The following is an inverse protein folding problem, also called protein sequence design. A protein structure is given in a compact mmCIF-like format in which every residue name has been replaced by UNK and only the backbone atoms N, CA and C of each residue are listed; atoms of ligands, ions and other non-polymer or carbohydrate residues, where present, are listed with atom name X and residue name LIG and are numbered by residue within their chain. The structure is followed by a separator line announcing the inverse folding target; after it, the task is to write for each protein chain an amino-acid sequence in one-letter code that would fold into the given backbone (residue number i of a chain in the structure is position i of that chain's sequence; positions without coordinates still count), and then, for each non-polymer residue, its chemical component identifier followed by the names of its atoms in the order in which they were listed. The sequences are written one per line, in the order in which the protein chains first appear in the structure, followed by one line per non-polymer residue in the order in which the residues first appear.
data_IF_125554935344
#
_entry.id   IF_125554935344
#
_cell.length_a   1.000
_cell.length_b   1.000
_cell.length_c   1.000
_cell.angle_alpha   90.00
_cell.angle_beta   90.00
_cell.angle_gamma   90.00
#
_symmetry.space_group_name_H-M   'P 1'
#
loop_
_entity.id
_entity.type
_entity.pdbx_description
1 polymer ?
#
# COMPACT_ATOMS: atom_id res chain seq x y z
N UNK A 1 -9.21 -23.04 -8.26
CA UNK A 1 -7.92 -23.56 -8.98
C UNK A 1 -6.97 -23.93 -8.05
N UNK A 2 -6.10 -24.72 -8.54
CA UNK A 2 -5.44 -25.44 -7.42
C UNK A 2 -3.71 -25.24 -8.12
N UNK A 3 -2.77 -25.29 -7.37
CA UNK A 3 -1.30 -25.48 -7.61
C UNK A 3 -0.37 -26.28 -7.09
N UNK A 4 1.35 -26.63 -7.73
CA UNK A 4 1.61 -27.92 -6.96
C UNK A 4 3.14 -26.74 -6.55
N UNK A 5 3.52 -27.44 -5.50
CA UNK A 5 4.46 -27.49 -4.88
C UNK A 5 6.19 -28.13 -5.53
N UNK A 6 7.03 -27.96 -5.39
CA UNK A 6 8.24 -28.58 -6.06
C UNK A 6 8.63 -29.80 -5.73
N UNK A 7 7.64 -30.60 -4.59
CA UNK A 7 7.41 -31.66 -4.65
C UNK A 7 5.82 -32.81 -5.04
N UNK A 8 5.37 -31.59 -6.13
CA UNK A 8 3.83 -31.76 -6.24
C UNK A 8 2.94 -32.18 -5.86
N UNK A 9 3.22 -31.61 -4.15
CA UNK A 9 1.85 -31.52 -3.47
C UNK A 9 0.78 -30.96 -4.06
N UNK A 10 -0.34 -30.70 -3.67
CA UNK A 10 -1.41 -30.21 -4.72
C UNK A 10 -2.10 -29.22 -3.51
N UNK A 11 -2.15 -27.93 -3.30
CA UNK A 11 -2.68 -27.32 -3.03
C UNK A 11 -4.08 -26.90 -3.72
N UNK A 12 -4.98 -27.32 -3.06
CA UNK A 12 -6.32 -26.76 -3.86
C UNK A 12 -7.12 -25.44 -3.28
N UNK A 13 -7.31 -24.42 -3.54
CA UNK A 13 -7.59 -23.31 -3.43
C UNK A 13 -9.27 -23.35 -3.66
N UNK A 14 -10.02 -23.20 -2.33
CA UNK A 14 -11.30 -23.52 -2.46
C UNK A 14 -12.06 -22.85 -3.25
N UNK A 15 -12.99 -22.82 -4.50
CA UNK A 15 -13.47 -22.12 -5.19
C UNK A 15 -14.92 -21.93 -4.44
N UNK A 16 -15.44 -20.72 -4.50
CA UNK A 16 -16.05 -20.08 -3.22
C UNK A 16 -17.60 -19.81 -4.29
N UNK A 17 -18.11 -20.29 -5.11
CA UNK A 17 -18.47 -19.91 -6.73
C UNK A 17 -19.34 -19.50 -6.14
N UNK A 18 -19.82 -18.17 -5.79
CA UNK A 18 -20.73 -17.33 -5.49
C UNK A 18 -21.67 -16.45 -6.43
N UNK A 19 -21.24 -16.73 -7.54
CA UNK A 19 -21.49 -16.20 -9.12
C UNK A 19 -21.66 -14.49 -8.64
N UNK A 20 -20.62 -13.90 -7.64
CA UNK A 20 -20.34 -12.55 -7.64
C UNK A 20 -18.71 -12.60 -7.49
N UNK A 21 -18.21 -11.61 -8.09
CA UNK A 21 -17.21 -11.23 -8.02
C UNK A 21 -16.11 -10.84 -6.40
N UNK A 22 -15.82 -11.78 -5.79
CA UNK A 22 -15.73 -11.78 -4.77
C UNK A 22 -13.87 -12.24 -5.09
N UNK A 23 -13.53 -11.29 -4.10
CA UNK A 23 -11.69 -11.73 -3.65
C UNK A 23 -11.25 -12.28 -2.48
N UNK A 24 -11.19 -13.31 -2.34
CA UNK A 24 -10.53 -14.00 -1.03
C UNK A 24 -9.11 -13.98 -1.43
N UNK A 25 -8.43 -13.39 -0.20
CA UNK A 25 -6.99 -14.07 0.17
C UNK A 25 -6.37 -15.38 0.67
N UNK A 26 -5.55 -15.34 0.36
CA UNK A 26 -4.67 -17.11 0.50
C UNK A 26 -3.06 -16.59 1.08
N UNK A 27 -2.94 -17.15 2.14
CA UNK A 27 -1.26 -16.92 3.12
C UNK A 27 -0.73 -18.34 2.47
N UNK A 28 0.24 -18.28 2.42
CA UNK A 28 1.10 -19.76 1.90
C UNK A 28 2.38 -19.29 2.83
N UNK A 29 3.12 -20.33 3.50
CA UNK A 29 4.39 -20.53 4.10
C UNK A 29 4.98 -21.57 2.93
N UNK A 30 5.98 -21.24 2.15
CA UNK A 30 7.15 -22.03 1.36
C UNK A 30 8.13 -21.79 2.25
N UNK A 31 8.83 -23.16 2.16
CA UNK A 31 10.25 -23.52 2.41
C UNK A 31 11.23 -22.82 1.30
N UNK A 32 12.57 -23.08 1.73
CA UNK A 32 13.45 -22.22 1.15
C UNK A 32 13.64 -23.32 -0.10
N UNK A 33 13.33 -24.65 -0.26
CA UNK A 33 12.87 -25.12 -0.98
C UNK A 33 11.69 -25.71 -2.06
N UNK A 34 11.07 -24.26 -1.85
CA UNK A 34 9.87 -24.35 -2.88
C UNK A 34 8.53 -25.41 -2.20
N UNK A 35 8.65 -25.77 -1.33
CA UNK A 35 7.63 -26.65 -0.30
C UNK A 35 6.92 -25.88 0.18
N UNK A 36 5.26 -26.35 0.18
CA UNK A 36 4.47 -25.55 0.60
C UNK A 36 4.32 -26.12 2.63
N UNK A 37 4.63 -25.55 3.46
CA UNK A 37 4.35 -26.14 4.95
C UNK A 37 3.23 -25.73 5.44
N UNK A 38 2.40 -25.02 5.22
CA UNK A 38 0.96 -24.71 5.07
C UNK A 38 0.64 -23.35 4.70
N UNK A 39 -0.99 -23.52 4.35
CA UNK A 39 -1.80 -22.46 3.77
C UNK A 39 -3.26 -21.97 4.55
N UNK A 40 -3.11 -20.90 4.85
CA UNK A 40 -4.42 -20.20 5.33
C UNK A 40 -5.21 -19.36 4.63
N UNK A 41 -7.10 -19.70 4.58
CA UNK A 41 -7.60 -18.57 4.14
C UNK A 41 -8.03 -17.88 4.66
N UNK A 42 -8.43 -16.50 4.50
CA UNK A 42 -8.71 -15.51 4.95
C UNK A 42 -10.12 -15.42 4.83
N UNK A 43 -11.34 -16.10 5.68
CA UNK A 43 -12.44 -16.05 5.48
C UNK A 43 -12.99 -14.40 4.84
N UNK A 44 -14.28 -14.76 4.50
CA UNK A 44 -15.31 -13.03 4.31
C UNK A 44 -16.58 -13.17 4.31
N UNK A 45 -17.56 -12.47 5.34
CA UNK A 45 -18.37 -12.59 5.21
C UNK A 45 -18.99 -12.46 3.91
N UNK A 46 -19.94 -13.47 2.84
CA UNK A 46 -20.51 -14.08 1.89
C UNK A 46 -22.13 -13.65 2.08
N UNK A 47 -22.33 -13.17 3.70
CA UNK A 47 -23.94 -13.01 3.65
C UNK A 47 -24.59 -12.31 2.16
N UNK A 48 -25.70 -12.53 1.94
CA UNK A 48 -26.49 -11.48 1.19
C UNK A 48 -26.91 -10.46 1.28
N UNK A 49 -26.57 -10.05 2.46
CA UNK A 49 -26.72 -8.95 3.23
C UNK A 49 -25.31 -8.18 2.95
N UNK A 50 -24.58 -8.68 3.12
CA UNK A 50 -23.32 -8.31 2.98
C UNK A 50 -22.93 -7.86 1.08
N UNK A 51 -23.47 -8.51 0.56
CA UNK A 51 -23.36 -8.69 -0.80
C UNK A 51 -24.23 -7.61 -1.50
N UNK A 52 -25.09 -7.19 -1.01
CA UNK A 52 -26.27 -6.22 -1.14
C UNK A 52 -25.58 -4.65 -1.86
N UNK A 53 -24.32 -4.66 -1.34
CA UNK A 53 -23.78 -3.79 -1.35
C UNK A 53 -23.42 -2.99 -3.29
N UNK A 54 -23.86 -2.53 -3.82
CA UNK A 54 -23.95 -2.95 -5.48
C UNK A 54 -22.20 -2.70 -6.34
N UNK A 55 -22.47 -3.26 -7.43
CA UNK A 55 -21.21 -3.15 -8.71
C UNK A 55 -21.66 -1.69 -9.42
N UNK A 56 -21.11 -0.86 -8.77
CA UNK A 56 -20.52 0.28 -9.51
C UNK A 56 -19.23 0.49 -9.84
N UNK A 57 -19.05 0.63 -11.01
CA UNK A 57 -17.46 0.76 -11.86
C UNK A 57 -16.29 -0.31 -11.19
N UNK A 58 -16.61 -1.62 -11.41
CA UNK A 58 -15.29 -2.48 -11.83
C UNK A 58 -14.20 -2.81 -10.75
N UNK A 59 -14.65 -2.20 -9.05
CA UNK A 59 -13.96 -2.90 -8.16
C UNK A 59 -14.74 -4.23 -7.49
N UNK A 60 -14.52 -5.40 -7.23
CA UNK A 60 -15.01 -6.11 -6.45
C UNK A 60 -14.65 -5.71 -5.35
N UNK A 61 -15.90 -6.50 -4.52
CA UNK A 61 -15.71 -5.97 -2.66
C UNK A 61 -14.87 -7.72 -2.35
N UNK A 62 -14.06 -7.13 -1.03
CA UNK A 62 -13.27 -8.21 -0.65
C UNK A 62 -12.25 -7.79 0.06
N UNK A 63 -10.89 -8.30 0.23
CA UNK A 63 -9.68 -7.79 0.57
C UNK A 63 -8.60 -8.57 -0.52
N UNK A 64 -8.02 -7.23 -0.17
CA UNK A 64 -6.69 -7.42 -1.16
C UNK A 64 -5.56 -6.79 0.05
N UNK A 65 -5.01 -8.01 0.09
CA UNK A 65 -3.67 -7.93 0.80
C UNK A 65 -2.63 -7.59 -0.40
N UNK A 66 -1.84 -6.84 -0.31
CA UNK A 66 -1.00 -6.18 -0.44
C UNK A 66 0.86 -6.30 -0.30
N UNK A 67 0.71 -6.27 0.79
CA UNK A 67 2.06 -6.47 1.13
C UNK A 67 2.60 -7.63 2.71
N UNK A 68 3.25 -7.97 2.81
CA UNK A 68 3.82 -9.14 3.53
C UNK A 68 5.29 -8.42 3.94
N UNK A 69 5.53 -8.52 5.43
CA UNK A 69 6.76 -8.74 6.52
C UNK A 69 6.93 -9.45 7.25
N UNK A 70 8.14 -10.20 7.99
CA UNK A 70 8.26 -11.05 8.91
C UNK A 70 9.22 -10.62 9.98
N UNK A 71 9.67 -10.66 11.24
CA UNK A 71 10.22 -10.54 12.31
C UNK A 71 10.87 -11.67 12.72
N UNK A 72 11.92 -11.14 13.28
CA UNK A 72 13.14 -12.24 13.70
C UNK A 72 12.49 -13.11 14.55
N UNK A 73 10.82 -13.46 15.24
CA UNK A 73 10.45 -14.26 15.53
C UNK A 73 9.62 -15.06 15.07
N UNK A 74 9.59 -14.78 13.14
CA UNK A 74 9.06 -15.90 12.45
C UNK A 74 7.11 -15.34 12.39
N UNK A 75 7.09 -14.33 13.00
CA UNK A 75 5.59 -13.88 13.14
C UNK A 75 5.54 -12.80 11.84
N UNK A 76 4.42 -13.06 11.26
CA UNK A 76 3.72 -12.47 9.83
C UNK A 76 3.07 -11.20 10.11
N UNK A 77 3.36 -10.86 9.31
CA UNK A 77 2.81 -9.16 9.24
C UNK A 77 2.07 -8.97 8.03
N UNK A 78 0.95 -8.93 7.70
CA UNK A 78 0.08 -8.79 6.31
C UNK A 78 -1.02 -7.21 6.22
N UNK A 79 -0.50 -6.56 5.52
CA UNK A 79 -1.04 -5.28 5.55
C UNK A 79 -1.89 -5.07 3.86
N UNK A 80 -2.69 -4.50 4.07
CA UNK A 80 -3.88 -4.01 2.67
C UNK A 80 -5.08 -3.06 2.97
N UNK A 81 -6.11 -3.55 2.42
CA UNK A 81 -7.13 -2.94 2.52
C UNK A 81 -8.29 -3.92 2.43
N UNK A 82 -9.34 -4.04 3.02
CA UNK A 82 -10.62 -4.76 2.87
C UNK A 82 -11.75 -4.42 3.19
N UNK A 83 -12.93 -4.69 2.46
CA UNK A 83 -14.41 -4.04 1.85
C UNK A 83 -15.11 -5.03 3.02
N UNK A 84 -15.19 -6.06 3.20
CA UNK A 84 -15.62 -6.82 3.92
C UNK A 84 -15.51 -6.95 5.03
N UNK A 85 -15.80 -8.05 6.10
CA UNK A 85 -15.52 -8.28 7.27
C UNK A 85 -14.65 -9.61 7.02
N UNK A 86 -13.55 -9.63 7.82
CA UNK A 86 -12.74 -10.79 7.41
C UNK A 86 -12.74 -11.15 8.97
N UNK A 87 -12.33 -12.83 9.05
CA UNK A 87 -12.45 -13.67 9.84
C UNK A 87 -10.89 -14.38 9.90
N UNK A 88 -9.91 -14.24 11.33
CA UNK A 88 -8.92 -14.89 11.43
C UNK A 88 -9.45 -15.74 12.48
N UNK A 89 -7.91 -16.48 12.74
CA UNK A 89 -8.53 -17.64 13.96
C UNK A 89 -6.68 -17.66 14.45
N UNK A 90 -7.77 -17.34 16.14
CA UNK A 90 -6.16 -17.69 17.37
C UNK A 90 -5.75 -19.45 17.08
N UNK A 91 -4.64 -19.64 18.03
CA UNK A 91 -3.99 -20.68 18.11
C UNK A 91 -5.33 -21.72 18.36
N UNK A 92 -6.03 -21.39 19.60
CA UNK A 92 -7.07 -22.19 19.87
C UNK A 92 -8.59 -21.91 19.33
N UNK A 93 -8.23 -21.76 17.61
CA UNK A 93 -9.36 -22.09 17.00
C UNK A 93 -10.67 -20.71 16.83
N UNK A 94 -10.19 -19.45 18.35
CA UNK A 94 -11.45 -18.81 18.27
C UNK A 94 -11.14 -17.95 17.18
N UNK A 95 -12.23 -17.77 16.74
CA UNK A 95 -12.47 -16.53 15.32
C UNK A 95 -12.47 -15.20 15.92
N UNK A 96 -12.16 -14.04 15.17
CA UNK A 96 -11.65 -12.98 15.01
C UNK A 96 -11.71 -12.29 13.76
N UNK A 97 -12.98 -11.41 14.45
CA UNK A 97 -13.53 -10.48 13.29
C UNK A 97 -12.97 -9.08 12.77
N UNK A 98 -12.34 -8.82 11.82
CA UNK A 98 -12.23 -7.54 11.62
C UNK A 98 -13.41 -6.83 10.70
N UNK A 99 -14.38 -6.10 11.44
CA UNK A 99 -15.38 -5.11 10.76
C UNK A 99 -15.12 -4.40 9.82
N UNK A 100 -14.99 -3.50 8.98
CA UNK A 100 -14.86 -2.62 8.02
C UNK A 100 -15.59 -1.08 8.51
N UNK A 101 -15.53 -0.03 8.90
CA UNK A 101 -15.92 0.87 9.67
C UNK A 101 -16.51 2.33 8.52
N UNK A 102 -15.26 1.80 7.42
CA UNK A 102 -15.85 3.29 6.42
C UNK A 102 -16.58 3.29 5.66
N UNK A 103 -17.50 3.66 5.42
CA UNK A 103 -18.97 3.55 4.40
C UNK A 103 -19.13 4.82 4.08
N UNK A 104 -19.34 4.98 2.89
CA UNK A 104 -19.59 6.52 2.19
C UNK A 104 -21.09 6.09 1.26
N UNK A 105 -22.09 7.28 1.51
CA UNK A 105 -23.12 7.44 0.98
C UNK A 105 -22.82 7.60 -0.12
N UNK A 106 -22.88 7.07 -1.62
CA UNK A 106 -22.71 7.11 -2.77
C UNK A 106 -24.34 7.71 -3.61
N UNK A 107 -24.24 8.96 -3.87
CA UNK A 107 -25.77 9.43 -4.74
C UNK A 107 -26.98 9.07 -3.97
N UNK A 108 -26.79 8.98 -2.54
CA UNK A 108 -28.05 9.06 -1.81
C UNK A 108 -28.89 7.59 -1.55
N UNK A 109 -28.56 6.63 -2.37
CA UNK A 109 -29.15 5.46 -2.06
C UNK A 109 -28.80 4.02 -1.44
N UNK A 110 -27.40 3.70 -0.97
CA UNK A 110 -26.64 3.12 -0.74
C UNK A 110 -25.44 3.36 -0.27
N UNK A 111 -25.02 2.93 1.35
CA UNK A 111 -24.06 3.19 2.22
C UNK A 111 -22.90 2.14 1.39
N UNK A 112 -21.95 2.61 0.52
CA UNK A 112 -20.61 1.78 0.55
C UNK A 112 -19.78 1.41 1.14
N UNK A 113 -19.13 0.64 1.51
CA UNK A 113 -17.85 0.35 2.04
C UNK A 113 -16.69 0.44 1.46
N UNK A 114 -16.07 1.51 1.54
CA UNK A 114 -14.50 1.73 0.71
C UNK A 114 -13.27 1.22 0.72
N UNK A 115 -13.13 0.51 1.66
CA UNK A 115 -12.63 -0.37 2.55
C UNK A 115 -11.60 0.39 3.40
N UNK A 116 -11.39 0.13 5.04
CA UNK A 116 -10.29 0.65 5.65
C UNK A 116 -8.85 -0.21 5.68
N UNK A 117 -7.77 0.51 6.04
CA UNK A 117 -6.76 -0.22 5.93
C UNK A 117 -6.49 -1.32 7.04
N UNK A 118 -5.73 -2.37 6.81
CA UNK A 118 -5.02 -3.37 8.15
C UNK A 118 -3.49 -3.36 7.64
N UNK A 119 -3.38 -3.71 9.35
CA UNK A 119 -2.02 -5.03 9.63
C UNK A 119 -2.63 -5.97 10.19
N UNK A 120 -1.79 -6.96 9.69
CA UNK A 120 -2.82 -8.21 10.76
C UNK A 120 -1.35 -8.66 11.18
N UNK A 121 -0.93 -9.46 12.34
CA UNK A 121 -0.12 -9.99 12.96
C UNK A 121 -0.58 -11.23 13.00
N UNK A 122 0.16 -12.41 12.34
CA UNK A 122 0.28 -14.07 12.66
C UNK A 122 1.57 -14.53 13.41
N UNK A 123 1.10 -15.38 13.89
CA UNK A 123 2.32 -16.13 14.08
C UNK A 123 3.03 -17.11 13.49
N UNK A 124 4.09 -18.02 13.55
CA UNK A 124 5.23 -18.66 12.12
C UNK A 124 4.16 -19.88 11.47
N UNK A 125 2.55 -20.40 11.99
CA UNK A 125 1.85 -20.95 11.56
C UNK A 125 0.48 -20.10 11.32
N UNK A 126 0.73 -19.26 10.95
CA UNK A 126 -0.84 -18.37 10.71
C UNK A 126 -1.58 -18.08 11.53
N UNK A 127 -1.44 -18.11 13.00
CA UNK A 127 -2.26 -18.25 13.89
C UNK A 127 -2.53 -16.34 14.10
N UNK A 128 -3.61 -16.17 14.18
CA UNK A 128 -4.03 -14.80 14.31
C UNK A 128 -3.21 -14.44 15.94
N UNK A 129 -2.66 -12.99 16.25
CA UNK A 129 -1.80 -12.62 17.09
C UNK A 129 -2.39 -11.37 17.64
N UNK A 130 -3.23 -10.37 16.35
CA UNK A 130 -3.19 -8.95 16.81
C UNK A 130 -3.14 -8.39 15.10
N UNK A 131 -3.98 -6.92 15.36
CA UNK A 131 -4.18 -6.61 14.53
C UNK A 131 -4.17 -5.04 14.85
N UNK A 132 -3.88 -4.02 13.45
CA UNK A 132 -4.10 -2.63 13.53
C UNK A 132 -5.39 -2.26 12.31
N UNK A 133 -6.04 -1.27 13.05
CA UNK A 133 -6.84 -0.67 11.53
C UNK A 133 -7.25 0.87 11.94
N UNK A 134 -7.65 1.58 10.89
CA UNK A 134 -7.83 3.12 11.21
C UNK A 134 -9.49 3.21 11.62
N UNK A 135 -9.37 4.51 12.24
CA UNK A 135 -10.75 4.74 12.14
C UNK A 135 -10.90 5.99 11.39
N UNK A 136 -12.26 6.39 10.31
CA UNK A 136 -12.53 7.28 10.06
C UNK A 136 -13.42 8.29 10.32
N UNK A 137 -13.00 9.66 10.73
CA UNK A 137 -14.69 10.60 11.12
C UNK A 137 -14.22 11.23 9.35
N UNK A 138 -16.23 11.54 9.55
CA UNK A 138 -16.40 11.73 7.87
C UNK A 138 -16.70 11.17 6.53
N UNK A 139 -15.92 11.37 5.43
CA UNK A 139 -15.69 10.17 4.71
C UNK A 139 -14.43 10.25 3.74
N UNK A 140 -13.78 8.93 3.92
CA UNK A 140 -12.81 8.88 3.34
C UNK A 140 -12.67 7.92 1.58
N UNK A 141 -12.52 8.43 1.20
CA UNK A 141 -12.67 7.54 -0.45
C UNK A 141 -11.90 6.27 -0.85
N UNK A 142 -10.85 6.43 -0.16
CA UNK A 142 -9.73 5.16 0.13
C UNK A 142 -8.65 5.56 0.86
N UNK A 143 -8.31 4.42 1.76
CA UNK A 143 -7.31 3.99 2.63
C UNK A 143 -7.19 2.68 2.24
N UNK A 144 -5.24 2.83 1.74
CA UNK A 144 -4.96 1.73 1.59
C UNK A 144 -3.26 1.14 1.71
N UNK A 145 -2.87 0.05 2.20
CA UNK A 145 -0.93 -0.16 2.46
C UNK A 145 -0.24 -0.97 1.60
N UNK A 146 -0.06 -0.46 0.83
CA UNK A 146 1.07 -1.34 -0.24
C UNK A 146 1.92 -2.13 -0.17
N UNK A 147 2.70 -1.71 0.35
CA UNK A 147 4.26 -1.85 1.12
C UNK A 147 4.10 -2.15 2.41
N UNK A 148 5.35 -2.87 3.29
CA UNK A 148 5.77 -2.90 4.60
C UNK A 148 7.04 -3.52 4.15
N UNK A 149 7.75 -3.24 5.68
CA UNK A 149 9.17 -3.43 5.64
C UNK A 149 9.32 -3.08 6.98
N UNK A 150 10.20 -4.53 7.44
CA UNK A 150 10.09 -4.83 8.67
C UNK A 150 11.75 -4.48 9.16
N UNK A 151 12.39 -3.77 9.99
CA UNK A 151 13.71 -3.57 10.28
C UNK A 151 13.86 -3.39 11.88
N UNK A 152 14.65 -4.48 12.57
CA UNK A 152 15.26 -3.90 14.09
C UNK A 152 13.48 -4.06 15.20
N UNK A 153 12.42 -4.64 14.95
CA UNK A 153 11.67 -4.21 15.88
C UNK A 153 10.20 -3.02 15.43
N UNK A 154 10.60 -2.64 13.94
CA UNK A 154 9.89 -1.79 13.73
C UNK A 154 9.49 -1.95 11.92
N UNK A 155 8.30 -1.87 11.89
CA UNK A 155 7.10 -1.68 10.97
C UNK A 155 6.73 -0.10 9.88
N UNK A 156 7.39 -0.60 8.87
CA UNK A 156 7.16 1.00 8.02
C UNK A 156 6.13 0.21 7.40
N UNK A 157 5.10 1.29 6.88
CA UNK A 157 4.16 0.76 5.94
C UNK A 157 4.63 2.09 4.80
N UNK A 158 3.79 2.18 3.46
CA UNK A 158 3.68 2.77 2.72
C UNK A 158 2.37 2.61 1.95
N UNK A 159 1.33 3.32 1.60
CA UNK A 159 0.50 3.63 1.07
C UNK A 159 -0.16 4.80 0.76
N UNK A 160 -1.28 4.62 0.39
CA UNK A 160 -2.19 5.89 0.01
C UNK A 160 -3.58 6.19 0.61
N UNK A 161 -3.98 7.55 0.81
CA UNK A 161 -5.28 7.99 1.22
C UNK A 161 -5.83 9.17 0.90
N UNK A 162 -7.21 8.97 0.20
CA UNK A 162 -8.26 10.49 -0.20
C UNK A 162 -9.06 10.48 0.15
N UNK A 163 -9.45 11.71 0.99
CA UNK A 163 -10.28 12.44 1.28
C UNK A 163 -11.40 12.65 -0.32
N UNK A 164 -12.60 12.38 0.02
CA UNK A 164 -13.81 12.83 -0.80
C UNK A 164 -14.81 14.03 -0.16
N UNK A 165 -14.61 14.10 0.38
CA UNK A 165 -15.50 15.06 1.56
C UNK A 165 -14.87 15.64 2.83
N UNK A 166 -14.14 16.16 3.66
CA UNK A 166 -14.06 16.37 4.60
C UNK A 166 -13.79 15.80 5.88
N UNK A 167 -12.96 14.35 5.63
CA UNK A 167 -12.88 13.35 6.46
C UNK A 167 -11.20 13.21 6.79
N UNK A 168 -11.23 12.60 7.91
CA UNK A 168 -9.69 12.38 8.54
C UNK A 168 -9.91 11.07 9.05
N UNK A 169 -8.30 11.02 9.12
CA UNK A 169 -8.32 9.23 9.37
C UNK A 169 -7.56 9.51 11.02
N UNK A 170 -7.52 8.00 11.63
CA UNK A 170 -7.13 8.44 12.87
C UNK A 170 -5.86 6.77 13.26
N UNK A 171 -4.92 6.94 13.03
CA UNK A 171 -3.83 6.48 13.06
C UNK A 171 -4.04 6.10 14.47
N UNK A 172 -3.81 5.28 15.30
CA UNK A 172 -3.50 5.50 16.95
C UNK A 172 -4.17 6.64 17.33
N UNK A 173 -3.59 7.43 18.08
CA UNK A 173 -3.75 8.65 18.76
C UNK A 173 -3.58 10.08 17.74
N UNK A 174 -2.70 9.63 16.27
CA UNK A 174 -2.28 10.17 15.15
C UNK A 174 -4.09 10.85 14.53
N UNK A 175 -4.44 11.92 14.46
CA UNK A 175 -5.52 12.49 13.48
C UNK A 175 -5.05 13.03 12.04
N UNK A 176 -5.11 12.50 10.90
CA UNK A 176 -4.52 12.83 10.04
C UNK A 176 -6.00 13.71 9.05
N UNK A 177 -5.76 14.65 8.28
CA UNK A 177 -7.24 15.15 6.89
C UNK A 177 -6.38 15.08 5.93
N UNK A 178 -6.63 14.04 5.31
CA UNK A 178 -5.93 14.13 3.64
C UNK A 178 -6.58 14.58 2.73
N UNK A 179 -5.91 15.43 1.53
CA UNK A 179 -6.33 16.33 0.39
C UNK A 179 -7.26 15.41 -0.27
N UNK A 180 -8.28 16.47 -1.27
CA UNK A 180 -9.28 15.62 -2.00
C UNK A 180 -8.02 15.05 -3.70
N UNK A 181 -6.90 14.46 -3.17
CA UNK A 181 -6.46 13.01 -3.89
C UNK A 181 -5.75 12.67 -3.75
N UNK A 182 -5.35 11.46 -4.31
CA UNK A 182 -4.52 10.10 -3.61
C UNK A 182 -3.20 10.97 -3.22
N UNK A 183 -3.17 11.44 -1.76
CA UNK A 183 -1.77 11.47 -0.27
C UNK A 183 -1.05 10.26 -0.31
N UNK A 184 0.16 9.97 -0.44
CA UNK A 184 0.97 9.55 0.37
C UNK A 184 1.03 9.40 1.80
N UNK A 185 0.83 8.46 2.60
CA UNK A 185 0.44 7.29 3.74
C UNK A 185 1.96 6.94 3.59
N UNK A 186 2.55 7.67 5.00
CA UNK A 186 3.87 6.57 5.33
C UNK A 186 3.67 6.37 6.68
N UNK A 187 4.03 5.59 7.56
CA UNK A 187 4.59 5.70 9.19
C UNK A 187 5.36 4.31 9.54
N UNK A 188 5.44 4.25 10.79
CA UNK A 188 6.06 3.15 11.50
C UNK A 188 5.11 2.95 12.97
N UNK A 189 4.88 1.47 13.00
CA UNK A 189 4.33 0.83 13.97
C UNK A 189 5.49 -0.49 14.62
N UNK A 190 5.59 -0.63 15.75
CA UNK A 190 6.39 -1.33 16.51
C UNK A 190 5.52 -3.02 16.01
N UNK A 191 5.70 -3.85 16.65
CA UNK A 191 5.82 -5.44 16.93
C UNK A 191 4.97 -5.29 17.51
N UNK A 192 4.35 -4.84 18.67
CA UNK A 192 2.73 -4.71 19.31
C UNK A 192 1.73 -4.03 18.28
N UNK A 193 2.21 -3.20 17.07
CA UNK A 193 1.14 -2.95 16.35
C UNK A 193 0.90 -1.56 17.20
N UNK A 194 1.27 -0.32 17.68
CA UNK A 194 1.32 0.53 18.54
C UNK A 194 1.98 1.75 17.16
N UNK A 195 1.04 2.89 16.67
CA UNK A 195 1.74 3.47 15.88
C UNK A 195 3.01 4.61 16.23
N UNK A 196 4.03 4.65 15.87
CA UNK A 196 5.01 5.32 16.40
C UNK A 196 5.31 6.63 15.96
N UNK A 197 4.74 7.07 14.73
CA UNK A 197 4.87 8.06 13.72
C UNK A 197 3.84 7.69 12.71
N UNK A 198 3.48 8.62 11.90
CA UNK A 198 2.14 8.71 10.64
C UNK A 198 2.34 9.75 10.41
N UNK A 199 2.82 10.71 8.53
CA UNK A 199 2.55 11.04 8.04
C UNK A 199 1.72 11.21 6.58
N UNK A 200 1.14 12.31 6.47
CA UNK A 200 1.07 12.41 5.06
C UNK A 200 1.66 13.52 4.31
N UNK A 201 2.32 12.84 2.96
CA UNK A 201 2.55 13.77 1.97
C UNK A 201 1.63 13.88 1.16
N UNK A 202 1.61 15.22 1.09
CA UNK A 202 -0.10 15.81 -0.09
C UNK A 202 0.26 15.78 -1.46
N UNK A 203 -0.62 15.40 -2.02
CA UNK A 203 -0.96 15.62 -3.17
C UNK A 203 -1.21 16.34 -4.39
N UNK A 204 -1.00 16.94 -5.26
CA UNK A 204 -1.36 18.48 -6.00
C UNK A 204 -1.56 18.39 -7.62
N UNK A 205 -2.81 18.74 -7.77
CA UNK A 205 -2.91 19.36 -9.47
C UNK A 205 -2.77 18.30 -9.92
N UNK A 206 -3.80 17.49 -9.98
CA UNK A 206 -4.78 17.15 -11.39
C UNK A 206 -6.17 17.50 -11.11
N UNK A 207 -6.12 17.65 -12.82
CA UNK A 207 -7.80 18.14 -12.86
C UNK A 207 -8.79 17.60 -13.45
N UNK A 208 -8.52 16.04 -13.50
CA UNK A 208 -9.46 15.12 -13.93
C UNK A 208 -8.84 14.15 -13.15
N UNK A 209 -9.02 13.87 -12.04
CA UNK A 209 -8.18 13.11 -11.02
C UNK A 209 -9.05 11.63 -10.81
N UNK A 210 -8.93 10.67 -11.82
CA UNK A 210 -9.16 9.23 -11.27
C UNK A 210 -8.17 9.22 -10.39
N UNK A 211 -7.32 8.98 -10.43
CA UNK A 211 -5.90 8.03 -10.06
C UNK A 211 -4.74 9.22 -10.28
N UNK A 212 -4.43 9.94 -8.68
CA UNK A 212 -3.38 10.60 -9.01
C UNK A 212 -2.36 9.81 -8.87
N UNK A 213 -1.78 9.16 -7.60
CA UNK A 213 -0.41 8.45 -6.74
C UNK A 213 -1.03 7.05 -7.62
N UNK A 214 0.25 6.19 -7.69
CA UNK A 214 0.28 5.16 -7.54
C UNK A 214 1.75 4.72 -6.84
N UNK A 215 1.44 3.85 -5.74
CA UNK A 215 2.66 3.53 -4.80
C UNK A 215 3.35 2.33 -5.62
N UNK A 216 4.25 1.91 -5.86
CA UNK A 216 5.02 0.84 -6.24
C UNK A 216 6.04 0.73 -5.58
N UNK A 217 7.18 0.90 -4.73
CA UNK A 217 7.77 0.49 -4.36
C UNK A 217 8.05 1.39 -2.79
N UNK A 218 8.38 1.33 -1.32
CA UNK A 218 9.28 1.67 -0.53
C UNK A 218 10.46 0.14 -0.29
N UNK A 219 11.76 0.91 -0.19
CA UNK A 219 13.13 0.74 -0.21
C UNK A 219 13.36 1.06 1.72
N UNK A 220 14.13 0.39 2.17
CA UNK A 220 14.51 1.21 3.52
C UNK A 220 15.90 0.85 3.14
N UNK A 221 17.20 2.08 3.70
CA UNK A 221 18.28 2.19 3.18
C UNK A 221 19.31 2.94 4.29
N UNK A 222 19.97 2.34 5.21
CA UNK A 222 20.52 2.91 5.89
C UNK A 222 19.77 4.32 6.73
N UNK A 223 18.83 3.87 7.49
CA UNK A 223 17.54 4.77 8.47
C UNK A 223 17.08 5.98 7.49
N UNK A 224 16.79 5.76 5.79
CA UNK A 224 16.07 6.47 5.32
C UNK A 224 15.30 5.29 4.44
N UNK A 225 13.48 5.76 3.89
CA UNK A 225 12.46 5.16 3.42
C UNK A 225 12.82 5.95 2.23
N UNK A 226 13.08 5.42 0.92
CA UNK A 226 12.84 5.86 -0.47
C UNK A 226 11.76 4.97 -0.99
N UNK A 227 10.51 6.24 -1.35
CA UNK A 227 9.54 5.75 -1.72
C UNK A 227 9.14 5.91 -3.07
N UNK A 228 9.15 5.05 -3.88
CA UNK A 228 8.93 5.40 -5.08
C UNK A 228 7.57 4.74 -6.13
N UNK A 229 7.33 5.26 -6.85
CA UNK A 229 6.00 5.41 -7.59
C UNK A 229 5.54 6.49 -9.22
N UNK A 230 4.27 6.55 -9.22
CA UNK A 230 3.82 7.11 -10.42
C UNK A 230 2.52 8.18 -10.02
N UNK A 231 3.05 9.37 -10.11
CA UNK A 231 2.30 10.19 -9.83
C UNK A 231 1.27 11.54 -11.20
N UNK A 232 0.54 11.68 -11.11
CA UNK A 232 0.18 13.01 -11.70
C UNK A 232 -0.29 14.59 -10.93
N UNK A 233 0.24 15.54 -11.18
CA UNK A 233 0.79 16.28 -10.80
C UNK A 233 1.67 16.72 -9.87
N UNK A 234 1.83 16.72 -8.07
CA UNK A 234 3.29 17.00 -8.04
C UNK A 234 2.83 16.40 -6.18
N UNK A 235 3.84 16.69 -5.97
CA UNK A 235 4.01 16.66 -3.92
C UNK A 235 4.50 17.29 -3.10
N UNK A 236 4.56 17.44 -1.82
CA UNK A 236 5.08 17.94 -0.93
C UNK A 236 4.67 17.78 0.24
N UNK A 237 5.37 17.58 1.23
CA UNK A 237 5.18 17.64 2.76
C UNK A 237 4.18 17.80 3.04
N UNK A 238 3.33 17.18 4.25
CA UNK A 238 2.01 17.80 4.47
C UNK A 238 2.39 18.89 5.60
N UNK A 239 1.25 20.28 4.69
CA UNK A 239 0.81 21.62 5.31
C UNK A 239 1.49 22.77 4.50
N UNK A 240 2.13 22.06 3.42
CA UNK A 240 2.90 23.31 2.13
C UNK A 240 1.65 23.19 1.55
N UNK A 241 1.45 24.49 0.81
CA UNK A 241 0.83 24.92 0.08
C UNK A 241 1.22 24.84 -1.33
N UNK A 242 2.64 24.31 -1.96
CA UNK A 242 3.27 24.29 -2.93
C UNK A 242 4.43 22.50 -3.21
N UNK A 243 3.83 22.45 -4.46
CA UNK A 243 4.55 21.18 -4.65
C UNK A 243 6.11 21.15 -5.13
N UNK A 244 6.62 20.74 -3.79
CA UNK A 244 8.18 20.22 -4.07
C UNK A 244 8.34 19.52 -5.42
N UNK A 245 8.10 18.87 -5.67
CA UNK A 245 8.28 17.96 -7.07
C UNK A 245 6.98 17.90 -7.68
N UNK A 246 7.16 18.40 -9.04
CA UNK A 246 6.03 17.79 -9.58
C UNK A 246 6.01 17.38 -11.58
N UNK A 247 5.00 16.74 -11.70
CA UNK A 247 5.35 16.07 -13.26
C UNK A 247 4.68 17.54 -14.06
N UNK A 248 5.86 17.92 -14.94
CA UNK A 248 5.85 18.53 -16.10
C UNK A 248 5.01 18.08 -17.14
N UNK A 249 4.30 16.73 -17.15
CA UNK A 249 3.53 16.69 -18.53
C UNK A 249 2.18 15.71 -17.85
N UNK A 250 0.99 15.62 -18.59
CA UNK A 250 0.19 14.93 -18.59
C UNK A 250 0.46 13.57 -19.65
N UNK A 251 0.88 12.25 -19.05
CA UNK A 251 0.78 11.38 -18.34
C UNK A 251 1.25 10.84 -16.86
N UNK A 252 1.05 10.56 -16.11
CA UNK A 252 1.63 9.92 -15.35
C UNK A 252 3.07 9.75 -15.07
N UNK A 253 4.02 10.00 -14.20
CA UNK A 253 5.50 10.29 -14.00
C UNK A 253 6.11 9.42 -13.03
N UNK A 254 7.25 9.07 -12.97
CA UNK A 254 8.00 8.22 -12.35
C UNK A 254 8.20 9.69 -11.08
N UNK A 255 7.92 9.14 -9.72
CA UNK A 255 8.61 9.71 -8.85
C UNK A 255 9.90 9.02 -7.84
N UNK A 256 10.48 9.79 -7.03
CA UNK A 256 11.62 9.16 -5.80
C UNK A 256 11.71 10.00 -4.78
N UNK A 257 10.88 9.64 -3.67
CA UNK A 257 10.66 10.66 -2.39
C UNK A 257 11.72 9.70 -1.21
N UNK A 258 12.82 10.76 -0.62
CA UNK A 258 13.46 10.35 0.21
C UNK A 258 12.42 10.76 1.87
N UNK A 259 12.29 10.04 3.13
CA UNK A 259 12.26 9.91 4.14
C UNK A 259 13.37 9.94 4.98
N UNK A 260 13.37 10.17 6.16
CA UNK A 260 14.22 9.87 7.75
C UNK A 260 13.13 9.11 8.28
N UNK A 261 13.68 7.78 8.15
CA UNK A 261 12.76 6.59 8.82
C UNK A 261 12.86 6.53 10.30
N UNK A 262 12.85 7.90 11.44
CA UNK A 262 12.66 7.91 12.47
C UNK A 262 11.53 8.45 12.80
N UNK A 263 11.18 9.34 12.13
CA UNK A 263 10.29 10.59 11.97
C UNK A 263 8.92 10.78 11.07
N UNK A 264 9.59 10.46 9.23
CA UNK A 264 8.89 10.25 8.23
C UNK A 264 8.93 11.68 7.59
N UNK A 265 10.28 12.53 8.41
CA UNK A 265 10.40 14.02 7.35
C UNK A 265 11.12 14.03 6.00
N UNK A 266 10.81 14.07 5.13
CA UNK A 266 10.78 14.73 3.77
C UNK A 266 12.31 15.33 3.90
N UNK A 267 13.18 14.44 3.21
CA UNK A 267 14.28 14.72 3.44
C UNK A 267 15.29 14.57 1.39
N UNK A 268 14.08 14.79 0.71
CA UNK A 268 14.03 15.36 -0.79
C UNK A 268 13.31 14.37 -1.04
N UNK A 269 13.50 14.96 -2.88
CA UNK A 269 12.67 13.56 -3.78
C UNK A 269 13.19 14.98 -4.91
N UNK A 270 12.43 13.54 -6.08
CA UNK A 270 12.56 14.13 -8.07
C UNK A 270 11.68 13.27 -8.65
N UNK A 271 11.35 14.26 -9.76
CA UNK A 271 10.15 13.84 -10.40
C UNK A 271 10.96 13.05 -11.93
N UNK A 272 10.53 12.31 -12.61
CA UNK A 272 10.79 11.96 -13.74
C UNK A 272 10.19 13.17 -14.87
N UNK A 273 11.11 14.06 -15.06
CA UNK A 273 10.14 15.46 -15.57
C UNK A 273 10.69 15.37 -17.25
N UNK A 274 11.01 13.90 -17.31
CA UNK A 274 10.73 13.81 -19.22
C UNK A 274 9.91 13.29 -19.34
N UNK A 275 9.47 13.33 -20.47
CA UNK A 275 8.16 12.99 -21.77
C UNK A 275 8.49 11.57 -21.40
N UNK A 276 7.66 10.28 -20.99
CA UNK A 276 7.76 8.90 -21.44
C UNK A 276 8.22 8.12 -20.29
N UNK A 277 8.92 8.33 -18.93
CA UNK A 277 9.02 7.90 -17.83
C UNK A 277 7.89 7.72 -17.16
N UNK A 278 7.05 6.29 -17.30
CA UNK A 278 5.96 6.30 -16.55
C UNK A 278 5.50 5.75 -15.72
N UNK A 279 6.63 5.45 -14.65
CA UNK A 279 7.08 5.52 -13.02
C UNK A 279 8.62 4.61 -12.16
N UNK A 280 8.88 5.08 -11.70
CA UNK A 280 9.75 4.21 -11.02
C UNK A 280 9.40 3.49 -9.96
N UNK A 281 9.96 1.82 -10.05
CA UNK A 281 9.45 1.02 -9.10
C UNK A 281 10.63 0.50 -8.48
N UNK A 282 10.95 0.96 -8.00
CA UNK A 282 12.42 1.17 -6.70
C UNK A 282 13.66 1.73 -7.07
N UNK A 283 14.58 1.77 -5.88
CA UNK A 283 15.92 2.50 -5.89
C UNK A 283 17.17 1.20 -5.65
N UNK A 284 17.96 1.92 -6.12
CA UNK A 284 19.15 1.35 -5.20
C UNK A 284 20.59 2.21 -4.98
N UNK A 285 20.95 1.78 -3.70
CA UNK A 285 22.18 2.62 -3.76
C UNK A 285 23.18 2.59 -4.55
N UNK A 286 24.18 3.15 -4.86
CA UNK A 286 24.97 3.18 -5.44
C UNK A 286 26.64 3.85 -4.96
N UNK A 287 27.59 4.00 -5.58
CA UNK A 287 28.84 4.77 -4.69
C UNK A 287 28.61 6.01 -4.76
N UNK A 288 29.32 6.34 -3.50
CA UNK A 288 29.21 8.16 -3.03
C UNK A 288 27.85 8.35 -2.88
N UNK A 289 27.03 9.36 -3.45
CA UNK A 289 25.98 10.09 -3.19
C UNK A 289 24.90 9.57 -4.69
N UNK A 290 25.41 8.28 -5.37
CA UNK A 290 24.38 8.19 -6.29
C UNK A 290 23.16 6.81 -5.74
N UNK A 291 22.04 7.26 -6.70
CA UNK A 291 21.05 6.99 -6.47
C UNK A 291 20.07 6.28 -7.54
N UNK A 292 20.27 5.07 -7.46
CA UNK A 292 19.74 4.24 -8.89
C UNK A 292 17.93 4.18 -9.14
N UNK A 293 17.37 4.86 -9.68
CA UNK A 293 15.98 3.91 -10.14
C UNK A 293 15.78 3.97 -11.12
N UNK A 294 14.85 2.57 -11.18
CA UNK A 294 14.35 1.57 -12.21
C UNK A 294 12.89 1.91 -12.51
N UNK A 295 12.58 1.82 -13.96
CA UNK A 295 11.45 1.80 -14.23
C UNK A 295 10.75 1.32 -15.22
N UNK A 296 9.87 2.07 -16.28
CA UNK A 296 9.25 1.87 -17.20
C UNK A 296 8.86 3.55 -18.24
N UNK A 297 9.69 3.65 -19.13
CA UNK A 297 10.04 4.43 -20.05
C UNK A 297 8.27 3.61 -21.68
N UNK A 298 7.70 5.03 -21.38
CA UNK A 298 7.14 5.07 -22.58
C UNK A 298 7.32 5.80 -23.91
N UNK A 299 8.47 6.55 -23.93
CA UNK A 299 8.92 7.09 -24.67
C UNK A 299 8.83 7.01 -26.20
N UNK A 300 8.46 7.10 -27.08
CA UNK A 300 8.78 6.55 -28.36
C UNK A 300 10.07 7.51 -28.91
N UNK A 301 11.05 6.72 -29.34
CA UNK A 301 11.28 5.15 -29.59
C UNK A 301 11.97 4.04 -28.59
N UNK A 302 12.05 4.80 -27.54
CA UNK A 302 12.78 4.20 -26.56
C UNK A 302 11.68 3.31 -25.32
N UNK A 303 10.69 2.78 -25.74
CA UNK A 303 10.16 1.48 -24.57
C UNK A 303 10.30 1.04 -24.28
N UNK A 304 10.29 0.93 -22.82
CA UNK A 304 10.87 -0.38 -22.03
C UNK A 304 11.47 -0.08 -20.30
N UNK A 305 12.16 -0.79 -20.66
CA UNK A 305 12.82 -0.50 -18.73
C UNK A 305 13.64 0.63 -18.83
N UNK A 306 14.26 1.50 -17.80
CA UNK A 306 14.53 2.46 -17.84
C UNK A 306 15.70 2.33 -16.40
N UNK A 307 16.88 2.65 -16.11
CA UNK A 307 17.81 2.94 -15.33
C UNK A 307 18.05 4.68 -15.00
N UNK A 308 17.67 5.18 -14.13
CA UNK A 308 18.07 6.86 -13.90
C UNK A 308 18.65 6.49 -13.06
N UNK A 309 20.38 7.54 -13.04
CA UNK A 309 20.94 7.91 -12.11
C UNK A 309 20.71 9.27 -11.44
N UNK A 310 20.79 9.30 -10.03
CA UNK A 310 20.03 10.16 -9.74
C UNK A 310 20.97 10.75 -8.38
N UNK A 311 21.59 11.77 -8.51
CA UNK A 311 22.61 12.73 -7.19
C UNK A 311 21.77 12.88 -6.12
N UNK A 312 21.94 12.16 -5.23
CA UNK A 312 21.11 12.93 -4.19
C UNK A 312 21.04 14.00 -3.20
N UNK A 313 22.58 13.88 -3.16
CA UNK A 313 22.96 15.48 -2.72
C UNK A 313 22.42 16.76 -3.29
N UNK A 314 21.78 16.85 -4.40
CA UNK A 314 21.56 17.65 -5.07
C UNK A 314 19.66 17.27 -6.32
N UNK A 315 19.64 15.82 -5.49
CA UNK A 315 18.41 15.36 -6.38
C UNK A 315 18.14 16.04 -7.31
N UNK A 316 19.24 15.97 -8.64
CA UNK A 316 19.48 15.80 -10.04
C UNK A 316 19.53 14.82 -10.42
N UNK A 317 19.04 14.48 -11.53
CA UNK A 317 19.25 13.29 -12.49
C UNK A 317 20.53 13.61 -12.93
N UNK A 318 21.46 12.51 -13.15
CA UNK A 318 22.75 13.21 -14.04
C UNK A 318 22.84 12.09 -15.55
N UNK A 319 22.30 10.61 -15.39
CA UNK A 319 22.32 9.96 -16.47
C UNK A 319 20.81 9.05 -16.45
N UNK A 320 20.64 8.94 -17.42
CA UNK A 320 19.58 7.90 -18.06
C UNK A 320 20.13 7.01 -19.44
N UNK A 321 20.18 5.71 -18.58
CA UNK A 321 20.37 4.53 -19.41
C UNK A 321 19.34 3.58 -19.85
#
# INVERSE_FOLDING_TARGET
PAFKDAKNNTVTIQNWNTGYRTYYAVLLKVSSEGVIEWNKYIEIDNSPEASATYYTEGTPDGIYPYATATDENGNIYLAGNYRKTMTFYTAENSPVQLIPHNTVNWNGDSQKTVGDLFIVKLDDKGNYLGHFTTTVSGTIEREQITHLIYDNGKLYFYGTVKNSNEGSINLGSINLVPSSFDDILIGEIDTNLDVKWTKLITAFGASDSKHTTQTKNMDYINGSLYLSGMMKGGFAPYGEEEARIASKSTPLNGFVIKCDASNGEWLGGVSADEQGIGGYFGVAKGKENNLYAYGYSWATPNKGICLTTIDESSWKKTEKI
#
